data_IF_807936771194
#
_entry.id   IF_807936771194
#
_cell.length_a   1.000
_cell.length_b   1.000
_cell.length_c   1.000
_cell.angle_alpha   90.00
_cell.angle_beta   90.00
_cell.angle_gamma   90.00
#
_symmetry.space_group_name_H-M   'P 1'
#
loop_
_entity.id
_entity.type
_entity.pdbx_description
1 polymer ?
#
# COMPACT_ATOMS: atom_id res chain seq x y z
N UNK A 1 -19.64 3.80 30.07
CA UNK A 1 -18.04 4.00 29.65
C UNK A 1 -17.72 3.83 28.13
N UNK A 2 -16.72 4.63 28.03
CA UNK A 2 -16.63 4.17 26.30
C UNK A 2 -15.17 3.52 26.61
N UNK A 3 -15.09 2.82 25.38
CA UNK A 3 -14.60 0.87 25.14
C UNK A 3 -12.83 1.93 26.07
N UNK A 4 -12.48 0.37 26.85
CA UNK A 4 -11.12 0.68 27.57
C UNK A 4 -10.02 0.15 26.38
N UNK A 5 -10.57 -0.44 25.55
CA UNK A 5 -9.83 -1.50 24.61
C UNK A 5 -9.53 -0.38 23.38
N UNK A 6 -9.72 0.93 23.03
CA UNK A 6 -9.26 1.69 22.02
C UNK A 6 -8.04 2.31 22.12
N UNK A 7 -7.00 1.75 20.92
CA UNK A 7 -5.87 1.79 20.79
C UNK A 7 -5.34 1.77 19.46
N UNK A 8 -4.23 3.21 19.47
CA UNK A 8 -3.56 3.21 18.04
C UNK A 8 -2.61 4.35 18.41
N UNK A 9 -2.28 4.61 17.14
CA UNK A 9 -0.95 5.62 17.11
C UNK A 9 -1.66 7.44 17.68
N UNK A 10 -3.03 7.78 17.15
CA UNK A 10 -3.59 8.92 17.73
C UNK A 10 -3.58 8.78 19.31
N UNK A 11 -4.37 7.18 19.61
CA UNK A 11 -3.79 7.15 21.13
C UNK A 11 -3.07 6.90 21.87
N UNK A 12 -1.75 6.87 21.38
CA UNK A 12 -0.85 7.02 22.37
C UNK A 12 -0.30 8.32 22.20
N UNK A 13 -0.33 9.35 21.50
CA UNK A 13 -0.10 10.56 21.58
C UNK A 13 -1.24 11.57 22.31
N UNK A 14 -2.58 10.88 22.14
CA UNK A 14 -3.80 11.44 23.21
C UNK A 14 -3.27 11.28 24.52
N UNK A 15 -2.52 9.70 25.38
CA UNK A 15 -2.12 9.48 26.35
C UNK A 15 -0.74 10.47 26.69
N UNK A 16 0.25 10.94 25.91
CA UNK A 16 1.02 11.28 26.17
C UNK A 16 0.64 12.42 26.36
N UNK A 17 0.15 13.23 25.81
CA UNK A 17 -1.06 14.47 26.16
C UNK A 17 -1.40 14.80 27.40
N UNK A 18 -1.69 14.09 27.90
CA UNK A 18 -2.23 13.29 29.17
C UNK A 18 -1.65 13.65 30.82
N UNK A 19 -0.39 12.49 30.29
CA UNK A 19 0.66 12.42 30.81
C UNK A 19 1.49 13.46 31.07
N UNK A 20 1.79 14.76 29.98
CA UNK A 20 2.18 16.07 30.05
C UNK A 20 1.48 16.78 30.98
N UNK A 21 0.53 16.96 30.53
CA UNK A 21 -0.80 17.36 31.81
C UNK A 21 -0.48 16.96 33.50
N UNK A 22 -0.52 15.51 33.64
CA UNK A 22 -0.14 15.14 34.65
C UNK A 22 1.04 15.66 35.08
N UNK A 23 2.12 15.58 34.74
CA UNK A 23 3.74 16.22 35.32
C UNK A 23 3.57 17.70 35.21
N UNK A 24 2.65 18.48 34.35
CA UNK A 24 2.60 19.98 34.68
C UNK A 24 2.24 20.06 35.94
N UNK A 25 0.61 19.42 36.47
CA UNK A 25 0.54 19.48 37.43
C UNK A 25 0.97 19.26 38.76
N UNK A 26 2.21 18.71 38.79
CA UNK A 26 2.62 18.36 39.77
C UNK A 26 4.28 19.27 40.42
N UNK A 27 4.40 20.36 39.37
CA UNK A 27 4.91 21.73 39.60
C UNK A 27 6.29 21.11 39.75
N UNK A 28 6.96 22.17 41.37
CA UNK A 28 8.35 21.71 41.48
C UNK A 28 9.13 20.58 41.68
N UNK A 29 7.95 19.49 42.61
CA UNK A 29 8.62 18.27 42.79
C UNK A 29 8.96 17.31 41.54
N UNK A 30 8.27 17.87 39.94
CA UNK A 30 8.82 17.09 38.92
C UNK A 30 10.00 18.09 38.06
N UNK A 31 11.24 17.33 38.94
CA UNK A 31 12.62 17.95 37.83
C UNK A 31 13.56 17.03 37.71
N UNK A 32 13.04 16.43 36.51
CA UNK A 32 14.26 15.08 35.93
C UNK A 32 15.54 15.78 35.46
N UNK A 33 16.94 15.13 35.48
CA UNK A 33 18.30 15.22 35.62
C UNK A 33 18.17 15.11 33.28
N UNK A 34 17.47 13.86 33.20
CA UNK A 34 17.59 13.96 32.18
C UNK A 34 16.71 14.91 31.07
N UNK A 35 17.69 15.58 30.30
CA UNK A 35 16.72 16.50 29.12
C UNK A 35 15.90 16.27 28.69
N UNK A 36 15.38 15.01 28.40
CA UNK A 36 14.62 14.28 27.84
C UNK A 36 13.30 14.29 27.98
N UNK A 37 13.46 14.53 29.39
CA UNK A 37 12.01 13.98 29.92
C UNK A 37 11.42 15.86 31.07
N UNK A 38 12.39 16.60 30.75
CA UNK A 38 12.06 18.14 30.89
C UNK A 38 10.92 18.12 30.08
N UNK A 39 9.97 19.21 30.58
CA UNK A 39 9.02 19.76 29.91
C UNK A 39 8.67 20.27 28.82
N UNK A 40 9.77 21.24 28.27
CA UNK A 40 9.87 21.79 27.19
C UNK A 40 9.96 20.81 25.56
N UNK A 41 11.11 19.61 26.31
CA UNK A 41 11.01 18.20 25.36
C UNK A 41 10.06 17.83 24.94
N UNK A 42 9.58 17.12 25.91
CA UNK A 42 8.18 16.67 26.30
C UNK A 42 7.22 17.18 25.23
N UNK A 43 6.48 18.65 25.45
CA UNK A 43 5.83 19.64 24.54
C UNK A 43 6.40 19.20 23.14
N UNK A 44 7.54 19.61 22.77
CA UNK A 44 8.06 19.80 21.84
C UNK A 44 8.10 17.93 20.87
N UNK A 45 8.36 16.84 21.50
CA UNK A 45 8.05 15.59 21.05
C UNK A 45 6.25 15.64 20.92
N UNK A 46 5.52 15.97 21.69
CA UNK A 46 3.76 15.75 21.89
C UNK A 46 3.41 16.67 19.85
N UNK A 47 4.24 17.93 19.90
CA UNK A 47 3.81 18.76 18.93
C UNK A 47 4.76 17.90 17.08
N UNK A 48 5.59 17.23 17.43
CA UNK A 48 6.20 16.57 16.69
C UNK A 48 5.11 15.19 16.16
N UNK A 49 4.88 14.72 17.24
CA UNK A 49 4.01 13.18 17.25
C UNK A 49 2.70 14.05 16.43
N UNK A 50 1.85 15.06 16.91
CA UNK A 50 0.69 15.41 16.58
C UNK A 50 0.78 16.02 15.10
N UNK A 51 2.11 16.36 14.60
CA UNK A 51 2.17 17.09 13.07
C UNK A 51 2.55 15.54 12.51
N UNK A 52 3.18 14.57 12.44
CA UNK A 52 3.25 13.25 12.03
C UNK A 52 2.23 12.55 11.82
N UNK A 53 1.21 12.32 12.89
CA UNK A 53 -0.31 11.96 12.84
C UNK A 53 -0.70 12.28 11.44
N UNK A 54 -0.51 14.33 11.45
CA UNK A 54 -1.55 14.73 10.58
C UNK A 54 -0.86 14.49 9.41
N UNK A 55 0.51 14.42 8.63
CA UNK A 55 0.87 14.35 7.46
C UNK A 55 0.84 12.78 7.26
N UNK A 56 0.21 11.70 7.60
CA UNK A 56 0.16 10.39 7.41
C UNK A 56 -1.49 10.51 7.15
N UNK A 57 -2.57 10.94 7.75
CA UNK A 57 -3.53 11.20 7.58
C UNK A 57 -3.81 12.27 5.80
N UNK A 58 -3.13 13.56 5.84
CA UNK A 58 -3.47 14.23 4.63
C UNK A 58 -2.47 12.95 3.26
N UNK A 59 -1.65 12.30 3.59
CA UNK A 59 -1.18 11.84 2.45
C UNK A 59 -2.18 10.67 1.99
N UNK A 60 -2.50 9.87 2.69
CA UNK A 60 -3.91 8.98 2.51
C UNK A 60 -4.30 8.86 1.61
N UNK A 61 -5.52 10.32 1.70
CA UNK A 61 -6.45 10.00 0.74
C UNK A 61 -6.09 10.06 -0.72
N UNK A 62 -4.81 11.00 -1.15
CA UNK A 62 -4.24 10.82 -2.25
C UNK A 62 -3.65 9.59 -2.87
N UNK A 63 -3.44 8.62 -2.03
CA UNK A 63 -3.03 7.28 -2.76
C UNK A 63 -4.39 6.26 -2.57
N UNK A 64 -4.98 6.29 -1.48
CA UNK A 64 -6.46 5.78 -2.06
C UNK A 64 -7.06 6.02 -3.26
N UNK A 65 -7.17 7.66 -3.38
CA UNK A 65 -7.83 8.02 -4.59
C UNK A 65 -7.27 7.11 -6.14
N UNK A 66 -5.85 7.68 -6.05
CA UNK A 66 -4.94 7.16 -7.23
C UNK A 66 -5.23 5.67 -7.16
N UNK A 67 -5.44 4.50 -6.44
CA UNK A 67 -5.50 3.31 -6.46
C UNK A 67 -6.89 2.66 -6.80
N UNK A 68 -7.99 3.62 -6.45
CA UNK A 68 -9.22 2.81 -7.00
C UNK A 68 -9.50 3.73 -8.19
N UNK A 69 -8.68 5.38 -8.25
CA UNK A 69 -8.83 5.45 -9.63
C UNK A 69 -8.14 4.25 -10.96
N UNK A 70 -7.05 3.87 -10.46
CA UNK A 70 -6.02 2.70 -10.97
C UNK A 70 -6.99 1.38 -11.37
N UNK A 71 -7.78 0.98 -10.09
CA UNK A 71 -8.42 -0.35 -10.34
C UNK A 71 -9.39 -0.16 -11.08
N UNK A 72 -10.43 1.25 -11.33
CA UNK A 72 -11.59 1.03 -12.06
C UNK A 72 -10.74 1.34 -13.47
N UNK A 73 -9.69 1.61 -13.77
CA UNK A 73 -9.30 2.00 -15.26
C UNK A 73 -9.48 0.57 -15.77
N UNK A 74 -8.05 -0.61 -15.01
CA UNK A 74 -8.18 -1.86 -15.85
C UNK A 74 -9.15 -2.81 -15.52
N UNK A 75 -10.19 -2.48 -14.36
CA UNK A 75 -11.44 -3.54 -14.36
C UNK A 75 -11.91 -4.15 -15.67
N UNK A 76 -12.39 -2.95 -16.80
CA UNK A 76 -12.82 -3.43 -18.23
C UNK A 76 -11.94 -4.09 -19.11
N UNK A 77 -10.36 -3.77 -18.86
CA UNK A 77 -9.75 -3.98 -20.11
C UNK A 77 -9.50 -5.79 -20.57
N UNK A 78 -9.73 -6.93 -19.82
CA UNK A 78 -10.07 -8.02 -20.14
C UNK A 78 -10.49 -8.13 -21.44
N UNK A 79 -12.26 -7.70 -20.95
CA UNK A 79 -13.56 -7.74 -21.60
C UNK A 79 -13.22 -6.46 -22.75
N UNK A 80 -12.24 -5.53 -22.91
CA UNK A 80 -11.99 -4.98 -24.25
C UNK A 80 -11.40 -5.55 -24.88
N UNK A 81 -10.25 -6.36 -24.85
CA UNK A 81 -9.17 -7.08 -25.27
C UNK A 81 -9.57 -7.92 -25.57
N UNK A 82 -10.53 -8.89 -25.37
CA UNK A 82 -11.25 -9.81 -26.34
C UNK A 82 -11.87 -9.49 -27.72
N UNK A 83 -12.83 -8.03 -27.47
CA UNK A 83 -13.24 -7.68 -28.45
C UNK A 83 -12.64 -7.51 -29.27
N UNK A 84 -11.33 -6.88 -29.10
CA UNK A 84 -9.91 -6.15 -30.06
C UNK A 84 -9.37 -7.51 -30.64
N UNK A 85 -9.24 -8.74 -30.14
CA UNK A 85 -8.80 -9.74 -30.18
C UNK A 85 -10.20 -10.32 -31.72
N UNK A 86 -11.09 -10.68 -31.44
CA UNK A 86 -12.09 -10.57 -32.03
C UNK A 86 -12.15 -9.80 -33.11
N UNK A 87 -12.27 -8.85 -33.20
CA UNK A 87 -12.19 -7.35 -34.20
C UNK A 87 -10.60 -7.85 -35.13
N UNK A 88 -9.50 -8.27 -34.72
CA UNK A 88 -8.87 -8.62 -35.76
C UNK A 88 -8.69 -10.48 -36.39
N UNK A 89 -9.39 -11.33 -35.73
CA UNK A 89 -10.16 -12.45 -36.47
C UNK A 89 -10.38 -12.15 -37.47
N UNK A 90 -11.72 -11.41 -37.25
CA UNK A 90 -12.80 -10.82 -38.75
C UNK A 90 -12.18 -10.31 -39.54
N UNK A 91 -10.83 -9.88 -39.93
CA UNK A 91 -10.06 -9.19 -40.46
C UNK A 91 -9.39 -9.64 -41.52
N UNK A 92 -8.88 -8.97 -42.47
CA UNK A 92 -8.77 -10.00 -43.85
C UNK A 92 -6.70 -10.45 -43.31
N UNK A 93 -6.90 -10.76 -42.63
CA UNK A 93 -4.99 -10.91 -41.57
C UNK A 93 -5.11 -12.29 -41.68
N UNK A 94 -3.29 -12.73 -41.39
CA UNK A 94 -3.18 -14.53 -41.21
C UNK A 94 -2.80 -14.85 -39.86
N UNK A 95 -3.46 -16.21 -39.97
CA UNK A 95 -3.12 -17.30 -38.84
C UNK A 95 -2.26 -16.67 -37.92
N UNK A 96 -1.40 -16.66 -38.63
CA UNK A 96 0.36 -16.14 -37.76
C UNK A 96 0.47 -14.98 -37.27
N UNK A 97 -0.24 -13.51 -38.17
CA UNK A 97 -0.75 -12.37 -36.68
C UNK A 97 -1.75 -13.01 -35.74
N UNK A 98 -2.90 -13.14 -36.17
CA UNK A 98 -3.99 -13.78 -34.64
C UNK A 98 -3.06 -14.53 -34.04
N UNK A 99 -2.29 -15.53 -34.10
CA UNK A 99 -1.48 -16.35 -32.91
C UNK A 99 -0.62 -15.74 -31.93
N UNK A 100 0.12 -14.75 -32.86
CA UNK A 100 0.93 -13.50 -31.85
C UNK A 100 0.15 -12.31 -31.21
N UNK A 101 -0.77 -12.06 -31.66
CA UNK A 101 -1.62 -11.24 -31.00
C UNK A 101 -2.36 -11.99 -29.99
N UNK A 102 -2.99 -13.39 -30.19
CA UNK A 102 -3.37 -14.26 -28.82
C UNK A 102 -2.48 -14.33 -27.59
N UNK A 103 -1.07 -14.65 -28.09
CA UNK A 103 -0.10 -14.66 -26.81
C UNK A 103 -0.35 -13.65 -26.18
N UNK A 104 -0.03 -12.31 -26.50
CA UNK A 104 -0.40 -11.20 -25.81
C UNK A 104 -1.55 -10.85 -25.25
N UNK A 105 -3.03 -10.98 -25.55
CA UNK A 105 -4.33 -11.52 -25.23
C UNK A 105 -4.04 -11.87 -23.97
N UNK A 106 -3.67 -13.27 -23.67
CA UNK A 106 -3.62 -14.21 -23.00
C UNK A 106 -3.01 -13.67 -21.41
N UNK A 107 -1.79 -12.75 -21.66
CA UNK A 107 -1.65 -12.35 -21.20
C UNK A 107 -1.85 -10.86 -20.21
N UNK A 108 -2.91 -10.13 -20.75
CA UNK A 108 -3.36 -9.45 -20.84
C UNK A 108 -4.38 -10.16 -19.40
N UNK A 109 -5.01 -10.99 -20.39
CA UNK A 109 -6.22 -11.67 -19.55
C UNK A 109 -6.02 -12.54 -18.17
N UNK A 110 -4.43 -13.07 -18.10
CA UNK A 110 -4.35 -14.18 -17.43
C UNK A 110 -4.39 -15.44 -17.60
N UNK A 111 -4.81 -15.53 -18.92
CA UNK A 111 -4.79 -16.93 -19.30
C UNK A 111 -3.13 -17.39 -19.82
N UNK A 112 -3.33 -18.96 -20.01
CA UNK A 112 -1.87 -19.66 -20.14
C UNK A 112 -2.44 -20.44 -21.47
N UNK A 113 -1.26 -20.60 -22.80
CA UNK A 113 -1.46 -21.35 -24.07
C UNK A 113 -2.32 -22.78 -23.30
N UNK A 114 -0.94 -23.25 -22.13
CA UNK A 114 -1.71 -24.95 -21.70
C UNK A 114 -2.78 -24.73 -20.48
N UNK A 115 -2.98 -25.43 -20.53
CA UNK A 115 -3.80 -25.17 -19.34
C UNK A 115 -3.25 -26.26 -18.72
N UNK A 116 -3.19 -25.84 -16.35
CA UNK A 116 -2.60 -26.67 -16.16
C UNK A 116 -3.16 -28.33 -16.16
N UNK A 117 -2.05 -29.23 -15.78
CA UNK A 117 -2.53 -30.35 -15.78
C UNK A 117 -3.33 -30.75 -14.07
N UNK A 118 -3.91 -31.62 -14.45
CA UNK A 118 -4.93 -31.92 -13.39
C UNK A 118 -3.61 -32.80 -12.08
N UNK A 119 -4.29 -33.36 -10.80
CA UNK A 119 -3.14 -34.32 -9.90
C UNK A 119 -3.42 -35.57 -10.32
N UNK A 120 -4.03 -35.98 -11.09
CA UNK A 120 -4.13 -37.30 -11.65
C UNK A 120 -3.10 -37.29 -12.71
N UNK A 121 -3.18 -36.31 -13.94
CA UNK A 121 -2.32 -36.42 -14.81
C UNK A 121 -1.09 -36.36 -14.39
N UNK A 122 -0.55 -35.26 -13.49
CA UNK A 122 0.36 -35.28 -13.01
C UNK A 122 1.21 -36.46 -12.55
N UNK A 123 0.28 -37.26 -11.08
CA UNK A 123 0.44 -38.50 -11.18
C UNK A 123 0.98 -39.71 -11.86
N UNK A 124 -0.17 -39.73 -13.04
CA UNK A 124 0.28 -40.53 -14.07
C UNK A 124 1.40 -40.13 -14.61
N UNK A 125 2.03 -38.76 -14.99
CA UNK A 125 3.31 -39.08 -16.05
C UNK A 125 4.31 -38.87 -14.67
N UNK A 126 4.40 -38.78 -13.95
CA UNK A 126 5.12 -39.09 -12.49
C UNK A 126 5.75 -40.67 -12.36
N UNK A 127 4.68 -41.34 -12.74
CA UNK A 127 4.67 -42.64 -12.95
C UNK A 127 5.20 -43.27 -14.11
N UNK A 128 5.09 -42.66 -15.11
CA UNK A 128 5.78 -42.69 -16.25
C UNK A 128 7.43 -42.21 -16.21
N UNK A 129 7.88 -41.85 -15.20
CA UNK A 129 8.98 -41.35 -15.14
C UNK A 129 9.52 -39.60 -15.47
N UNK A 130 8.17 -39.05 -15.89
CA UNK A 130 8.26 -38.04 -15.88
C UNK A 130 7.67 -36.88 -15.26
N UNK A 131 8.90 -36.09 -14.00
CA UNK A 131 8.00 -35.30 -13.22
C UNK A 131 7.91 -34.28 -13.59
N UNK A 132 6.86 -33.57 -13.83
CA UNK A 132 6.10 -32.19 -14.38
C UNK A 132 5.99 -30.96 -13.29
N UNK A 133 6.97 -30.19 -13.18
CA UNK A 133 7.21 -29.25 -12.72
C UNK A 133 6.24 -28.01 -13.32
N UNK A 134 5.39 -27.33 -12.57
CA UNK A 134 4.44 -26.11 -13.59
C UNK A 134 4.76 -24.78 -12.73
N UNK A 135 5.48 -23.79 -13.78
CA UNK A 135 5.95 -22.42 -13.13
C UNK A 135 4.85 -21.56 -13.02
N UNK A 136 4.41 -20.08 -12.48
CA UNK A 136 3.87 -19.26 -12.78
C UNK A 136 4.13 -18.83 -14.26
N UNK A 137 3.14 -18.35 -14.87
CA UNK A 137 3.39 -17.72 -15.85
C UNK A 137 2.81 -16.33 -16.10
N UNK A 138 2.08 -16.11 -14.82
CA UNK A 138 1.17 -14.53 -15.07
C UNK A 138 2.01 -13.39 -14.96
N UNK A 139 1.65 -12.76 -16.04
CA UNK A 139 1.96 -11.26 -16.29
C UNK A 139 1.04 -10.36 -15.52
N UNK A 140 0.49 -10.78 -14.73
CA UNK A 140 -0.79 -9.80 -14.63
C UNK A 140 -0.66 -8.31 -13.67
N UNK A 141 0.35 -8.59 -13.27
CA UNK A 141 0.73 -7.19 -12.28
C UNK A 141 0.20 -5.43 -13.41
N UNK A 142 -0.51 -4.30 -12.70
CA UNK A 142 -0.54 -3.29 -14.01
C UNK A 142 0.47 -2.76 -14.79
N UNK A 143 2.11 -2.82 -14.17
CA UNK A 143 2.89 -2.37 -15.52
C UNK A 143 3.30 -3.52 -16.25
N UNK A 144 3.08 -4.47 -16.17
CA UNK A 144 2.85 -5.99 -16.90
C UNK A 144 1.83 -6.03 -17.66
N UNK A 145 0.71 -5.91 -17.68
CA UNK A 145 -0.41 -5.63 -18.42
C UNK A 145 -0.42 -4.13 -19.66
N UNK A 146 0.33 -3.13 -19.16
CA UNK A 146 0.29 -1.75 -19.68
C UNK A 146 1.83 -2.28 -21.19
N UNK A 147 2.37 -2.84 -20.27
CA UNK A 147 3.38 -3.14 -21.08
C UNK A 147 3.07 -3.89 -22.64
N UNK A 148 2.15 -5.46 -21.92
CA UNK A 148 1.60 -5.93 -23.26
C UNK A 148 0.57 -5.29 -23.87
N UNK A 149 -0.16 -4.63 -23.16
CA UNK A 149 -1.08 -3.45 -23.69
C UNK A 149 -0.45 -2.76 -25.44
N UNK A 150 0.68 -2.13 -24.37
CA UNK A 150 1.85 -1.31 -25.94
C UNK A 150 1.99 -2.12 -26.43
N UNK A 151 2.88 -3.48 -26.79
CA UNK A 151 3.00 -4.60 -27.99
C UNK A 151 1.84 -4.94 -28.55
N UNK A 152 0.72 -5.03 -28.00
CA UNK A 152 -0.93 -5.51 -28.77
C UNK A 152 -1.09 -4.21 -29.73
N UNK A 153 -1.31 -2.96 -29.01
CA UNK A 153 -1.13 -1.68 -29.79
C UNK A 153 -0.28 -1.62 -31.26
N UNK A 154 0.90 -1.87 -31.12
CA UNK A 154 2.04 -1.95 -32.04
C UNK A 154 1.85 -2.77 -33.16
N UNK A 155 1.51 -4.06 -32.60
CA UNK A 155 0.85 -5.44 -33.78
C UNK A 155 -0.16 -4.65 -34.02
N UNK A 156 -1.25 -4.13 -33.74
CA UNK A 156 -2.35 -3.93 -34.53
C UNK A 156 -2.17 -2.62 -35.64
N UNK A 157 -1.40 -1.60 -35.00
CA UNK A 157 -0.54 -0.57 -35.84
C UNK A 157 0.49 -0.87 -37.16
N UNK A 158 0.68 -2.45 -37.58
CA UNK A 158 1.61 -2.58 -38.27
C UNK A 158 0.43 -3.74 -39.27
N UNK A 159 -0.71 -4.22 -38.47
CA UNK A 159 -1.78 -4.87 -39.51
C UNK A 159 -2.65 -4.05 -40.22
N UNK A 160 -2.19 -3.44 -41.08
CA UNK A 160 -3.49 -3.05 -42.99
C UNK A 160 -4.88 -3.48 -42.66
N UNK A 161 -5.08 -4.32 -42.89
CA UNK A 161 -5.94 -5.15 -42.56
C UNK A 161 -7.17 -5.11 -40.70
N UNK A 162 -6.66 -4.39 -40.40
CA UNK A 162 -7.11 -3.98 -38.69
C UNK A 162 -7.49 -2.19 -39.10
N UNK A 163 -8.86 -2.52 -39.62
CA UNK A 163 -9.40 -1.20 -39.39
C UNK A 163 -11.16 -1.29 -38.91
N UNK A 164 -11.26 -1.61 -37.73
CA UNK A 164 -12.95 -1.58 -37.20
C UNK A 164 -13.45 -0.38 -36.75
N UNK A 165 -14.76 -0.56 -37.42
CA UNK A 165 -15.73 0.90 -37.59
C UNK A 165 -15.99 1.10 -35.84
N UNK A 166 -16.02 0.32 -34.97
CA UNK A 166 -16.16 0.80 -33.40
C UNK A 166 -15.25 0.93 -33.25
N UNK A 167 -15.50 3.01 -32.35
CA UNK A 167 -14.56 4.09 -32.35
C UNK A 167 -13.50 2.95 -30.81
N UNK A 168 -14.17 2.51 -29.94
CA UNK A 168 -13.40 1.90 -29.07
C UNK A 168 -12.43 1.13 -29.30
N UNK A 169 -12.34 0.05 -30.17
CA UNK A 169 -11.46 -0.64 -31.04
C UNK A 169 -10.13 -0.31 -32.06
N UNK A 170 -10.81 0.98 -32.45
CA UNK A 170 -9.30 2.05 -33.18
C UNK A 170 -8.11 1.82 -32.79
N UNK A 171 -7.21 1.88 -33.38
CA UNK A 171 -5.87 2.17 -32.52
C UNK A 171 -5.65 3.50 -32.25
N UNK A 172 -6.08 4.45 -32.65
CA UNK A 172 -6.40 5.70 -31.79
C UNK A 172 -7.01 5.24 -30.61
N UNK A 173 -8.09 4.92 -30.03
CA UNK A 173 -8.96 5.12 -29.28
C UNK A 173 -7.81 3.86 -28.03
N UNK A 174 -7.03 2.56 -28.35
CA UNK A 174 -6.38 2.12 -27.67
C UNK A 174 -5.35 2.47 -27.27
N UNK A 175 -4.81 3.54 -28.13
CA UNK A 175 -3.54 4.47 -27.46
C UNK A 175 -3.78 5.35 -26.64
N UNK A 176 -4.89 5.85 -26.53
CA UNK A 176 -5.65 6.83 -25.65
C UNK A 176 -5.72 5.95 -24.06
N UNK A 177 -6.44 4.94 -24.19
CA UNK A 177 -6.73 3.76 -23.21
C UNK A 177 -5.08 3.76 -22.59
N UNK A 178 -4.59 3.19 -23.29
CA UNK A 178 -2.88 2.85 -23.14
C UNK A 178 -1.81 4.50 -21.91
N UNK A 179 -2.52 5.37 -23.00
CA UNK A 179 -1.84 6.40 -21.64
C UNK A 179 -2.67 6.97 -21.16
N UNK A 180 -3.70 6.14 -20.49
CA UNK A 180 -4.82 6.33 -19.85
C UNK A 180 -3.88 5.53 -18.38
N UNK A 181 -4.23 4.73 -18.80
CA UNK A 181 -3.41 3.50 -17.66
C UNK A 181 -2.24 3.88 -17.00
N UNK A 182 -1.55 4.10 -18.09
CA UNK A 182 0.44 4.50 -17.56
C UNK A 182 0.00 5.46 -16.63
N UNK A 183 -0.84 6.68 -16.82
CA UNK A 183 -0.92 7.79 -16.11
C UNK A 183 -1.49 7.61 -14.95
N UNK A 184 -3.05 6.49 -14.86
CA UNK A 184 -3.06 6.14 -13.49
C UNK A 184 -1.98 5.42 -12.63
N UNK A 185 -1.51 4.49 -13.33
CA UNK A 185 -0.35 3.29 -12.91
C UNK A 185 0.86 4.45 -11.93
N UNK A 186 1.45 5.26 -12.83
CA UNK A 186 2.27 6.75 -12.34
C UNK A 186 1.76 7.51 -11.08
N UNK A 187 0.09 7.54 -11.54
CA UNK A 187 -0.07 8.61 -10.17
C UNK A 187 -0.06 7.52 -8.87
N UNK A 188 -0.65 6.66 -8.76
CA UNK A 188 0.07 5.92 -7.37
C UNK A 188 1.50 5.73 -6.88
N UNK A 189 2.08 5.58 -7.90
CA UNK A 189 3.69 5.34 -7.45
C UNK A 189 3.79 6.85 -7.04
N UNK A 190 3.47 7.73 -7.40
CA UNK A 190 3.82 9.09 -6.75
C UNK A 190 3.22 9.54 -5.49
N UNK A 191 1.69 9.17 -5.73
CA UNK A 191 0.85 9.39 -4.26
C UNK A 191 1.41 8.04 -3.28
N UNK A 192 2.22 6.87 -3.65
CA UNK A 192 2.65 6.05 -2.46
C UNK A 192 4.00 6.71 -1.95
N UNK A 193 4.96 7.60 -2.31
CA UNK A 193 6.07 8.01 -2.12
C UNK A 193 5.76 8.60 -0.80
N UNK A 194 5.32 9.56 -0.75
CA UNK A 194 4.70 10.92 0.70
C UNK A 194 4.01 9.70 1.61
N UNK A 195 3.02 8.78 1.11
CA UNK A 195 2.80 8.50 2.16
C UNK A 195 3.66 7.27 3.05
N UNK A 196 4.49 6.29 2.45
CA UNK A 196 5.59 5.68 2.51
C UNK A 196 6.56 6.99 3.88
N UNK A 197 7.05 8.09 3.20
CA UNK A 197 7.98 8.98 4.20
C UNK A 197 7.25 9.32 5.09
N UNK A 198 5.73 9.68 5.23
CA UNK A 198 4.69 10.27 6.57
C UNK A 198 4.87 9.26 7.45
N UNK A 199 4.52 7.55 7.05
CA UNK A 199 4.27 6.22 7.84
C UNK A 199 5.63 6.34 8.61
N UNK A 200 7.10 6.37 8.28
CA UNK A 200 8.55 6.36 8.27
C UNK A 200 8.87 7.06 9.33
N UNK A 201 8.49 8.59 9.25
CA UNK A 201 8.84 9.77 10.30
C UNK A 201 7.49 9.59 11.59
N UNK A 202 6.33 9.02 11.23
CA UNK A 202 5.90 8.92 12.54
C UNK A 202 6.03 7.82 12.94
N UNK A 203 6.52 6.71 12.29
CA UNK A 203 7.22 5.51 13.63
C UNK A 203 8.38 5.75 13.88
N UNK A 204 9.31 6.97 13.68
CA UNK A 204 10.23 7.16 14.04
C UNK A 204 10.34 8.24 15.24
N UNK A 205 9.16 8.96 15.18
CA UNK A 205 8.71 10.33 16.43
C UNK A 205 7.62 8.64 17.76
N UNK A 206 7.35 8.09 17.06
CA UNK A 206 6.63 7.53 18.09
C UNK A 206 7.20 5.97 19.31
N UNK A 207 8.01 5.48 18.10
CA UNK A 207 8.48 3.83 18.50
C UNK A 207 9.78 3.76 18.15
N UNK A 208 10.27 4.90 17.82
CA UNK A 208 12.09 4.86 17.69
C UNK A 208 12.89 4.04 19.19
N UNK A 209 13.60 3.24 19.22
CA UNK A 209 14.15 3.04 20.26
C UNK A 209 14.65 3.64 21.27
N UNK A 210 14.37 4.07 22.45
CA UNK A 210 15.21 5.02 23.52
C UNK A 210 14.80 6.38 23.15
N UNK A 211 14.00 6.92 22.01
CA UNK A 211 13.69 8.25 21.55
C UNK A 211 12.20 8.30 21.40
N UNK A 212 11.89 7.33 20.96
CA UNK A 212 10.30 7.43 20.43
C UNK A 212 9.56 7.65 22.07
N UNK A 213 8.13 8.35 21.39
CA UNK A 213 7.33 8.58 22.60
C UNK A 213 6.67 7.58 23.45
N UNK A 214 6.75 6.26 23.11
CA UNK A 214 6.54 5.20 23.52
C UNK A 214 7.00 5.07 25.18
N UNK A 215 9.41 5.19 24.29
CA UNK A 215 9.83 4.90 25.28
C UNK A 215 9.74 6.13 26.40
N UNK A 216 10.23 7.39 25.81
CA UNK A 216 10.21 8.34 26.85
C UNK A 216 9.06 8.25 27.76
N UNK A 217 7.29 7.97 27.54
CA UNK A 217 6.79 8.02 28.58
C UNK A 217 6.61 6.91 29.68
N UNK A 218 7.55 5.75 29.24
CA UNK A 218 8.18 4.95 30.42
C UNK A 218 8.82 5.52 30.76
N UNK A 219 10.07 6.46 30.87
CA UNK A 219 11.12 6.77 31.57
C UNK A 219 10.14 7.74 32.43
N UNK A 220 9.41 9.00 31.89
CA UNK A 220 8.69 9.54 32.54
C UNK A 220 7.84 8.97 33.80
N UNK A 221 7.51 7.89 33.36
CA UNK A 221 6.33 7.40 34.85
C UNK A 221 7.13 6.68 35.63
N UNK A 222 8.47 5.72 35.25
CA UNK A 222 9.48 5.28 36.35
C UNK A 222 10.03 6.36 36.86
N UNK A 223 10.41 7.90 36.24
CA UNK A 223 11.22 8.98 36.97
C UNK A 223 9.67 9.70 38.31
N UNK A 224 8.73 9.92 38.12
CA UNK A 224 7.66 9.65 38.63
C UNK A 224 7.11 9.36 40.04
N UNK A 225 7.55 7.55 39.40
CA UNK A 225 7.72 6.58 40.85
C UNK A 225 8.76 6.84 41.67
N UNK A 226 9.50 7.43 40.72
CA UNK A 226 11.03 7.27 41.92
C UNK A 226 11.19 8.32 42.97
N UNK A 227 9.89 9.65 42.44
CA UNK A 227 10.05 11.17 43.12
C UNK A 227 8.94 10.81 44.01
N UNK A 228 8.32 9.98 44.11
CA UNK A 228 6.65 10.26 44.66
C UNK A 228 6.70 8.32 45.65
N UNK A 229 7.17 7.33 44.87
CA UNK A 229 6.87 6.37 45.18
C UNK A 229 5.77 5.59 44.49
N UNK A 230 5.32 4.18 43.96
CA UNK A 230 4.86 3.40 43.63
C UNK A 230 3.46 3.10 44.04
N UNK A 231 2.68 3.33 45.18
CA UNK A 231 1.72 3.81 45.79
C UNK A 231 0.94 4.83 46.15
N UNK A 232 1.69 5.83 45.71
CA UNK A 232 1.29 7.47 46.16
C UNK A 232 0.45 7.89 44.63
N UNK A 233 -0.93 9.10 45.77
CA UNK A 233 -2.23 8.89 44.46
C UNK A 233 -1.19 9.76 42.96
N UNK A 234 -0.46 10.56 43.09
CA UNK A 234 0.48 11.18 41.93
C UNK A 234 0.67 10.14 40.65
N UNK A 235 1.32 9.37 41.65
CA UNK A 235 1.80 7.88 40.56
C UNK A 235 0.89 7.63 39.69
N UNK A 236 -0.29 7.08 40.99
CA UNK A 236 -1.68 6.40 40.23
C UNK A 236 -2.30 6.79 39.06
N UNK A 237 -2.35 8.64 39.26
CA UNK A 237 -3.37 9.40 38.20
C UNK A 237 -2.53 9.03 36.45
N UNK A 238 -0.99 8.56 36.38
CA UNK A 238 -0.74 8.05 35.37
C UNK A 238 -0.05 6.74 35.13
N UNK A 239 -0.23 6.05 35.89
CA UNK A 239 0.29 4.49 36.02
C UNK A 239 -0.64 3.74 34.39
N UNK A 240 -1.78 3.73 35.05
CA UNK A 240 -3.21 3.17 34.15
C UNK A 240 -3.03 3.81 32.94
N UNK A 241 -2.06 4.94 32.21
CA UNK A 241 -1.72 5.68 30.44
C UNK A 241 -1.30 4.59 30.02
N UNK A 242 -1.48 3.66 28.90
CA UNK A 242 -1.20 2.57 27.87
C UNK A 242 -0.47 3.71 26.99
N UNK A 243 0.49 2.95 26.87
CA UNK A 243 1.54 2.99 25.82
C UNK A 243 1.99 1.51 24.81
N UNK A 244 1.46 1.87 23.83
CA UNK A 244 1.78 0.55 23.04
C UNK A 244 2.51 0.45 21.49
N UNK A 245 3.91 -0.24 21.40
CA UNK A 245 4.58 -0.28 20.14
C UNK A 245 3.83 -0.57 19.04
N UNK A 246 3.51 -0.10 17.60
CA UNK A 246 2.45 -0.31 16.91
C UNK A 246 4.00 -0.67 15.49
N UNK A 247 3.67 -1.87 14.79
CA UNK A 247 4.39 -2.48 14.02
C UNK A 247 3.45 -1.34 12.55
#
# INVERSE_FOLDING_TARGET
MPSTSETGHAKNVANYEKLIANITALGTPYNPSKASLKLPALNTQLTAAKTAIAAVNSAEPAYKNAVSARDVAFAPLSKSITRVNNALKASDTTTQVDESALTLVRKLQGRRATPKMTEEEKKVAAEAGNEVTEISSSQMSFDNRIDNLDKLVKLLTSVTAYAPNEADLKVTALTTLLTDLKAKNTAVITAEAPLVNARIARNDVLYKAGTGLVDTSVDVKTYVKSVFGATSPQYKTISGLTFTNRK
#
